data_IF_015014764787
#
_entry.id   IF_015014764787
#
_cell.length_a   1.000
_cell.length_b   1.000
_cell.length_c   1.000
_cell.angle_alpha   90.00
_cell.angle_beta   90.00
_cell.angle_gamma   90.00
#
_symmetry.space_group_name_H-M   'P 1'
#
loop_
_entity.id
_entity.type
_entity.pdbx_description
1 polymer ?
#
# COMPACT_ATOMS: atom_id res chain seq x y z
N UNK A 1 2.43 37.01 -9.25
CA UNK A 1 1.39 36.48 -9.15
C UNK A 1 0.95 36.52 -10.30
N UNK A 2 0.92 35.23 -11.75
CA UNK A 2 0.33 35.61 -12.64
C UNK A 2 -0.76 34.82 -12.77
N UNK A 3 -1.99 35.23 -12.80
CA UNK A 3 -3.43 35.35 -13.19
C UNK A 3 -3.49 34.33 -14.46
N UNK A 4 -4.47 33.64 -14.48
CA UNK A 4 -4.53 32.85 -15.99
C UNK A 4 -5.13 33.91 -16.95
N UNK A 5 -4.72 33.84 -18.53
CA UNK A 5 -5.12 35.03 -18.88
C UNK A 5 -6.25 34.45 -19.86
N UNK A 6 -6.20 33.35 -20.30
CA UNK A 6 -7.82 32.71 -20.45
C UNK A 6 -8.02 31.34 -20.45
N UNK A 7 -9.53 31.15 -21.07
CA UNK A 7 -10.37 30.12 -20.43
C UNK A 7 -9.89 28.81 -20.76
N UNK A 8 -8.86 28.07 -20.07
CA UNK A 8 -8.04 26.97 -20.37
C UNK A 8 -8.67 25.42 -19.99
N UNK A 9 -10.11 24.79 -20.64
CA UNK A 9 -10.41 23.84 -20.10
C UNK A 9 -9.11 23.19 -19.76
N UNK A 10 -9.50 22.04 -18.79
CA UNK A 10 -8.83 21.11 -18.80
C UNK A 10 -9.75 19.56 -19.08
N UNK A 11 -8.47 18.91 -19.78
CA UNK A 11 -9.24 17.22 -19.59
C UNK A 11 -8.78 16.60 -18.05
N UNK A 12 -10.25 15.95 -18.03
CA UNK A 12 -10.28 15.37 -17.29
C UNK A 12 -9.99 14.11 -17.31
N UNK A 13 -10.48 13.08 -16.15
CA UNK A 13 -9.99 11.49 -16.33
C UNK A 13 -11.16 10.71 -16.36
N UNK A 14 -11.72 9.44 -16.74
CA UNK A 14 -13.28 8.98 -17.16
C UNK A 14 -13.50 8.32 -15.67
N UNK A 15 -13.92 8.66 -14.22
CA UNK A 15 -14.40 7.94 -13.10
C UNK A 15 -13.23 7.27 -12.85
N UNK A 16 -13.36 5.66 -12.49
CA UNK A 16 -12.62 4.84 -12.06
C UNK A 16 -11.33 4.28 -13.14
N UNK A 17 -11.77 4.59 -14.81
CA UNK A 17 -10.34 4.56 -15.73
C UNK A 17 -9.66 5.43 -15.57
N UNK A 18 -8.29 4.46 -16.11
CA UNK A 18 -7.19 5.50 -15.83
C UNK A 18 -5.91 4.89 -17.39
N UNK A 19 -5.56 5.77 -17.80
CA UNK A 19 -4.78 5.70 -18.94
C UNK A 19 -3.46 5.58 -18.78
N UNK A 20 -2.56 4.30 -19.30
CA UNK A 20 -1.59 4.22 -18.88
C UNK A 20 -0.72 3.78 -20.22
N UNK A 21 0.76 4.47 -20.48
CA UNK A 21 1.51 4.32 -21.73
C UNK A 21 1.75 2.51 -21.17
N UNK A 22 2.03 2.08 -22.55
CA UNK A 22 2.11 0.90 -22.15
C UNK A 22 4.01 0.61 -22.67
N UNK A 23 5.00 -0.40 -21.59
CA UNK A 23 5.97 -0.54 -22.32
C UNK A 23 6.56 -0.64 -23.94
N UNK A 24 7.55 -0.52 -24.28
CA UNK A 24 7.68 -1.04 -25.41
C UNK A 24 7.50 -2.58 -25.97
N UNK A 25 7.28 -2.67 -27.04
CA UNK A 25 7.05 -4.44 -27.54
C UNK A 25 6.08 -5.04 -26.59
N UNK A 26 5.31 -5.09 -25.94
CA UNK A 26 4.43 -5.53 -25.07
C UNK A 26 2.72 -5.62 -25.45
N UNK A 27 2.30 -7.16 -25.24
CA UNK A 27 1.17 -7.57 -25.62
C UNK A 27 0.26 -7.61 -24.07
N UNK A 28 -0.68 -7.13 -23.79
CA UNK A 28 -2.02 -7.11 -22.72
C UNK A 28 -3.34 -7.70 -22.95
N UNK A 29 -3.27 -8.54 -22.22
CA UNK A 29 -4.62 -9.10 -22.16
C UNK A 29 -5.75 -8.19 -21.53
N UNK A 30 -7.35 -8.38 -22.19
CA UNK A 30 -8.05 -7.95 -20.67
C UNK A 30 -7.82 -9.06 -19.61
N UNK A 31 -8.34 -8.46 -18.42
CA UNK A 31 -8.67 -9.17 -17.22
C UNK A 31 -6.89 -8.93 -16.25
N UNK A 32 -5.85 -8.77 -17.40
CA UNK A 32 -4.46 -8.59 -16.53
C UNK A 32 -4.20 -7.63 -15.37
N UNK A 33 -3.17 -8.17 -14.84
CA UNK A 33 -3.13 -7.41 -13.15
C UNK A 33 -2.23 -6.32 -14.12
N UNK A 34 -2.23 -4.93 -13.94
CA UNK A 34 -1.08 -4.15 -14.34
C UNK A 34 -0.33 -3.23 -13.48
N UNK A 35 1.27 -3.88 -13.77
CA UNK A 35 2.00 -3.14 -12.69
C UNK A 35 2.71 -1.78 -13.37
N UNK A 36 3.28 -0.62 -12.69
CA UNK A 36 4.21 0.24 -13.30
C UNK A 36 5.45 0.08 -13.36
N UNK A 37 6.66 0.39 -14.16
CA UNK A 37 7.62 0.03 -14.45
C UNK A 37 8.05 1.44 -15.09
N UNK A 38 9.32 2.11 -14.14
CA UNK A 38 9.35 3.58 -14.44
C UNK A 38 8.84 4.60 -15.25
N UNK A 39 7.01 4.81 -14.82
CA UNK A 39 5.87 5.13 -15.07
C UNK A 39 4.89 4.64 -16.43
N UNK A 40 5.31 3.21 -16.73
CA UNK A 40 5.21 3.34 -18.15
C UNK A 40 4.24 1.91 -17.75
N UNK A 41 2.69 1.09 -17.93
CA UNK A 41 1.77 -0.16 -17.62
C UNK A 41 2.97 -1.44 -18.45
N UNK A 42 2.69 -2.14 -17.80
CA UNK A 42 2.85 -3.65 -18.17
C UNK A 42 2.42 -5.01 -17.31
N UNK A 43 2.25 -6.15 -18.07
CA UNK A 43 2.02 -6.99 -17.35
C UNK A 43 2.60 -6.85 -15.71
N UNK A 44 1.91 -7.09 -14.95
CA UNK A 44 2.25 -7.15 -13.40
C UNK A 44 3.49 -8.12 -13.58
N UNK A 45 4.52 -7.64 -12.31
CA UNK A 45 5.78 -8.47 -12.47
C UNK A 45 5.86 -8.48 -10.25
N UNK A 46 6.30 -9.29 -9.38
CA UNK A 46 5.83 -9.16 -8.38
C UNK A 46 6.59 -7.82 -7.87
N UNK A 47 6.08 -7.17 -7.11
CA UNK A 47 7.04 -5.85 -6.30
C UNK A 47 6.35 -5.04 -7.12
N UNK A 48 5.78 -5.30 -8.31
CA UNK A 48 5.63 -3.98 -9.10
C UNK A 48 3.97 -3.14 -8.37
N UNK A 49 4.11 -1.62 -8.40
CA UNK A 49 2.98 -1.16 -7.89
C UNK A 49 2.00 -1.37 -8.88
N UNK A 50 0.93 -2.12 -8.27
CA UNK A 50 -0.61 -2.46 -9.09
C UNK A 50 -1.37 -0.71 -9.41
N UNK A 51 -1.89 -0.89 -10.45
CA UNK A 51 -2.30 -0.16 -10.86
C UNK A 51 -3.84 -0.25 -11.32
N UNK A 52 -4.53 -1.44 -11.26
CA UNK A 52 -5.49 -2.02 -12.05
C UNK A 52 -5.90 -3.04 -13.01
N UNK A 53 -6.71 -3.75 -13.51
CA UNK A 53 -7.19 -4.48 -14.29
C UNK A 53 -7.49 -4.06 -15.72
N UNK A 54 -6.40 -4.64 -16.62
CA UNK A 54 -6.72 -3.86 -17.95
C UNK A 54 -8.22 -4.27 -18.66
N UNK A 55 -9.01 -3.50 -19.19
CA UNK A 55 -10.17 -3.06 -19.55
C UNK A 55 -10.62 -4.20 -20.94
N UNK A 56 -8.98 -4.28 -21.75
CA UNK A 56 -9.23 -4.35 -22.84
C UNK A 56 -7.97 -5.20 -23.18
N UNK A 57 -8.01 -5.65 -24.00
CA UNK A 57 -6.78 -6.24 -25.27
C UNK A 57 -5.88 -4.86 -26.20
N UNK A 58 -4.79 -4.83 -25.99
CA UNK A 58 -4.13 -4.23 -26.23
C UNK A 58 -2.30 -4.38 -26.61
N UNK A 59 -2.20 -4.01 -27.80
CA UNK A 59 -0.81 -4.52 -28.02
C UNK A 59 -0.18 -2.95 -28.74
N UNK A 60 1.25 -3.10 -28.21
CA UNK A 60 2.21 -2.04 -28.54
C UNK A 60 3.37 -2.71 -29.06
N UNK A 61 3.73 -2.44 -30.38
CA UNK A 61 4.42 -2.89 -31.34
C UNK A 61 5.72 -2.00 -31.21
N UNK A 62 5.41 -0.63 -31.01
CA UNK A 62 6.43 0.58 -30.91
C UNK A 62 6.88 0.94 -29.79
N UNK A 63 7.73 1.85 -29.62
CA UNK A 63 8.46 2.35 -28.31
C UNK A 63 7.60 2.32 -27.19
N UNK A 64 8.04 2.83 -26.18
CA UNK A 64 7.20 2.98 -24.54
C UNK A 64 6.07 4.19 -24.75
N UNK A 65 5.38 4.37 -24.52
CA UNK A 65 4.30 4.88 -24.47
C UNK A 65 3.94 5.67 -25.85
N UNK A 66 4.10 4.97 -27.36
CA UNK A 66 3.61 4.54 -28.54
C UNK A 66 1.59 4.00 -28.50
N UNK A 67 1.45 3.95 -27.41
CA UNK A 67 -0.12 2.93 -26.97
C UNK A 67 -0.28 3.07 -25.62
N UNK A 68 -1.91 3.41 -25.29
CA UNK A 68 -2.23 3.30 -23.94
C UNK A 68 -2.98 2.37 -23.64
N UNK A 69 -2.79 1.92 -22.56
CA UNK A 69 -3.81 0.67 -21.73
C UNK A 69 -4.74 1.57 -21.09
N UNK A 70 -6.08 1.17 -21.36
CA UNK A 70 -6.87 1.81 -19.73
C UNK A 70 -7.11 0.60 -19.08
N UNK A 71 -7.00 1.15 -17.89
CA UNK A 71 -7.59 0.06 -16.52
C UNK A 71 -8.44 0.53 -15.45
N UNK A 72 -9.17 -0.27 -14.87
CA UNK A 72 -10.05 -0.31 -13.99
C UNK A 72 -9.40 0.24 -13.04
N UNK A 73 -9.10 1.02 -11.90
CA UNK A 73 -8.83 1.41 -10.53
C UNK A 73 -9.44 0.92 -9.48
N UNK A 74 -10.90 0.82 -9.44
CA UNK A 74 -11.34 0.45 -8.57
C UNK A 74 -12.50 -0.68 -8.81
N UNK A 75 -12.84 -1.52 -7.94
CA UNK A 75 -14.22 -2.19 -8.59
C UNK A 75 -13.99 -3.68 -7.63
N UNK A 76 -14.86 -4.42 -8.15
CA UNK A 76 -14.85 -6.22 -7.39
C UNK A 76 -14.74 -6.89 -8.46
N UNK A 77 -13.39 -8.10 -8.18
CA UNK A 77 -13.34 -9.10 -9.57
C UNK A 77 -13.08 -10.04 -9.37
N UNK A 78 -13.69 -11.29 -9.69
CA UNK A 78 -13.52 -12.64 -9.60
C UNK A 78 -11.77 -13.26 -9.76
N UNK A 79 -11.36 -13.69 -9.01
CA UNK A 79 -9.62 -14.19 -9.26
C UNK A 79 -9.45 -15.10 -8.58
N UNK A 80 -8.85 -16.34 -9.62
CA UNK A 80 -8.17 -17.66 -9.30
C UNK A 80 -7.53 -17.14 -7.86
N UNK A 81 -7.34 -17.53 -7.09
CA UNK A 81 -6.41 -17.68 -5.65
C UNK A 81 -5.90 -19.11 -5.16
N UNK A 82 -4.59 -18.88 -4.97
CA UNK A 82 -3.96 -20.21 -4.89
C UNK A 82 -4.24 -20.50 -3.37
N UNK A 83 -5.02 -21.48 -3.02
CA UNK A 83 -4.98 -22.39 -1.97
C UNK A 83 -6.36 -21.48 -0.86
N UNK A 84 -7.39 -20.93 -2.08
CA UNK A 84 -8.11 -19.95 -0.78
C UNK A 84 -9.20 -20.54 -0.18
N UNK A 85 -9.46 -20.49 1.17
CA UNK A 85 -10.81 -21.14 1.73
C UNK A 85 -11.68 -20.27 2.51
N UNK A 86 -12.69 -20.73 3.00
CA UNK A 86 -13.74 -19.76 3.02
C UNK A 86 -13.48 -18.81 4.56
N UNK A 87 -12.21 -19.55 5.20
CA UNK A 87 -12.15 -18.70 6.25
C UNK A 87 -11.00 -17.31 6.01
N UNK A 88 -10.76 -17.86 4.55
CA UNK A 88 -9.83 -16.21 4.39
C UNK A 88 -10.22 -15.19 3.71
N UNK A 89 -12.18 -14.93 3.80
CA UNK A 89 -12.57 -13.98 3.57
C UNK A 89 -12.13 -12.66 4.61
N UNK A 90 -12.03 -11.46 3.78
CA UNK A 90 -11.08 -10.57 4.37
C UNK A 90 -9.75 -10.73 4.38
N UNK A 91 -8.90 -11.64 4.23
CA UNK A 91 -7.58 -11.93 4.08
C UNK A 91 -7.32 -11.19 2.50
N UNK A 92 -5.60 -10.04 2.20
CA UNK A 92 -5.44 -9.57 1.66
C UNK A 92 -4.98 -10.28 0.47
N UNK A 93 -5.34 -10.14 -0.58
CA UNK A 93 -4.76 -10.45 -2.09
C UNK A 93 -3.58 -9.92 -2.55
N UNK A 94 -2.47 -10.95 -3.21
CA UNK A 94 -1.43 -10.50 -3.66
C UNK A 94 -1.39 -11.23 -5.38
N UNK A 95 0.06 -10.86 -5.89
CA UNK A 95 0.29 -11.80 -7.22
C UNK A 95 1.53 -11.46 -7.54
N UNK A 96 2.15 -12.65 -7.87
CA UNK A 96 3.67 -12.53 -8.17
C UNK A 96 3.45 -12.45 -9.71
N UNK A 97 2.40 -12.13 -10.90
CA UNK A 97 2.40 -12.00 -12.07
C UNK A 97 0.89 -11.54 -12.59
N UNK A 98 0.78 -11.52 -13.56
CA UNK A 98 -0.30 -10.47 -14.17
C UNK A 98 -1.49 -11.27 -13.96
N UNK A 99 -1.55 -13.14 -13.80
CA UNK A 99 -2.54 -13.88 -13.80
C UNK A 99 -2.05 -14.80 -12.76
N UNK A 100 -1.68 -14.61 -12.13
CA UNK A 100 -1.13 -16.03 -10.74
C UNK A 100 -1.23 -14.84 -9.11
N UNK A 101 -2.29 -15.45 -8.23
CA UNK A 101 -2.96 -14.52 -7.09
C UNK A 101 -2.93 -15.90 -6.02
N UNK A 102 -2.22 -15.09 -4.84
CA UNK A 102 -2.08 -15.66 -3.60
C UNK A 102 -2.22 -15.32 -2.48
N UNK A 103 -2.01 -15.63 -1.41
CA UNK A 103 -2.36 -14.74 -0.10
C UNK A 103 -1.00 -14.49 0.32
N UNK A 104 0.04 -15.24 0.04
CA UNK A 104 1.50 -14.86 0.14
C UNK A 104 2.29 -13.29 0.01
N UNK A 105 2.04 -12.54 0.88
CA UNK A 105 2.59 -10.75 1.10
C UNK A 105 4.25 -10.89 0.67
N UNK A 106 5.04 -12.05 0.82
CA UNK A 106 6.96 -11.84 0.89
C UNK A 106 6.85 -11.64 -0.73
N UNK A 107 7.13 -10.60 -0.84
CA UNK A 107 7.78 -10.78 -2.75
C UNK A 107 6.85 -10.34 -3.56
N UNK A 108 5.73 -10.25 -3.03
CA UNK A 108 4.35 -9.97 -4.02
C UNK A 108 3.98 -8.63 -4.01
N UNK A 109 3.24 -8.22 -5.21
CA UNK A 109 2.29 -7.06 -4.93
C UNK A 109 0.77 -7.10 -4.77
N UNK A 110 0.62 -6.45 -3.41
CA UNK A 110 -0.74 -6.21 -3.13
C UNK A 110 -2.06 -5.73 -4.43
N UNK A 111 -2.79 -6.40 -4.66
CA UNK A 111 -4.10 -6.44 -5.09
C UNK A 111 -5.15 -5.56 -4.61
N UNK A 112 -5.26 -6.43 -3.72
CA UNK A 112 -7.27 -6.17 -3.09
C UNK A 112 -7.18 -6.70 -1.62
N UNK A 113 -8.70 -7.37 -1.29
CA UNK A 113 -8.80 -8.03 -0.09
C UNK A 113 -10.20 -9.11 -0.71
N UNK A 114 -9.62 -10.08 -0.19
CA UNK A 114 -11.65 -11.25 -0.44
C UNK A 114 -12.34 -10.59 0.27
N UNK A 115 -13.58 -10.52 -0.39
CA UNK A 115 -14.92 -10.04 -0.15
C UNK A 115 -16.26 -11.10 -0.08
N UNK A 116 -15.61 -12.18 -0.68
CA UNK A 116 -16.32 -13.17 -1.03
C UNK A 116 -15.27 -14.53 -1.46
N UNK A 117 -15.89 -15.56 -0.99
CA UNK A 117 -15.92 -16.76 -0.98
C UNK A 117 -16.46 -17.20 -2.06
N UNK A 118 -16.06 -17.72 -3.16
CA UNK A 118 -17.15 -18.58 -4.55
C UNK A 118 -17.10 -19.96 -4.51
N UNK A 119 -15.97 -20.53 -4.04
CA UNK A 119 -15.77 -21.93 -3.80
C UNK A 119 -14.38 -22.10 -3.90
N UNK A 120 -13.31 -23.63 -3.34
CA UNK A 120 -11.97 -23.90 -3.02
C UNK A 120 -10.68 -22.84 -4.66
N UNK A 121 -10.14 -21.76 -3.95
CA UNK A 121 -9.05 -21.23 -5.59
C UNK A 121 -9.80 -20.58 -5.42
N UNK A 122 -11.06 -20.16 -5.72
CA UNK A 122 -11.81 -19.09 -5.92
C UNK A 122 -12.58 -17.90 -5.42
N UNK A 123 -11.70 -16.47 -5.55
CA UNK A 123 -12.78 -15.40 -4.76
C UNK A 123 -13.27 -14.18 -5.36
N UNK A 124 -14.27 -13.25 -4.70
CA UNK A 124 -14.27 -12.14 -5.24
C UNK A 124 -13.27 -10.94 -3.88
N UNK A 125 -12.61 -10.24 -5.43
CA UNK A 125 -11.34 -9.30 -4.72
C UNK A 125 -11.88 -7.75 -5.01
N UNK A 126 -12.11 -7.29 -3.93
CA UNK A 126 -12.09 -5.83 -3.89
C UNK A 126 -11.23 -4.79 -3.76
N UNK A 127 -10.38 -3.97 -5.14
CA UNK A 127 -9.41 -3.20 -5.17
C UNK A 127 -10.05 -2.15 -4.94
N UNK A 128 -8.86 -1.03 -5.33
CA UNK A 128 -9.14 0.33 -5.35
C UNK A 128 -7.02 0.48 -4.91
N UNK A 129 -7.26 1.34 -5.92
CA UNK A 129 -5.53 1.58 -6.21
C UNK A 129 -5.31 3.36 -5.81
N UNK A 130 -6.99 4.01 -5.52
CA UNK A 130 -7.02 5.63 -5.51
C UNK A 130 -6.88 5.06 -3.93
N UNK A 131 -8.08 4.25 -2.85
CA UNK A 131 -7.51 4.71 -1.65
C UNK A 131 -6.99 3.37 -0.81
N UNK A 132 -5.48 3.71 -1.49
CA UNK A 132 -4.33 2.54 -0.47
C UNK A 132 -4.34 3.03 0.45
N UNK A 133 -4.82 2.47 1.58
CA UNK A 133 -5.27 2.48 2.61
C UNK A 133 -3.63 3.08 3.72
N UNK A 134 -3.49 4.24 3.67
CA UNK A 134 -2.51 5.03 4.24
C UNK A 134 -2.74 4.97 5.95
N UNK A 135 -1.59 4.68 6.66
CA UNK A 135 -1.98 5.44 7.88
C UNK A 135 -0.93 6.45 7.93
N UNK A 136 -1.40 7.80 7.70
CA UNK A 136 -1.24 8.89 7.38
C UNK A 136 0.01 9.35 8.64
N UNK A 137 -1.18 8.99 9.93
CA UNK A 137 0.31 8.86 11.08
C UNK A 137 -0.98 8.37 12.27
N UNK A 138 0.16 7.97 13.49
CA UNK A 138 -0.73 7.84 14.82
C UNK A 138 -0.87 9.87 15.49
N UNK A 139 -1.92 10.09 15.38
CA UNK A 139 -1.70 11.86 15.73
C UNK A 139 -2.92 11.91 17.04
N UNK A 140 -2.48 12.55 17.78
CA UNK A 140 -3.38 13.05 18.95
C UNK A 140 -4.06 14.24 18.73
N UNK A 141 -5.89 14.28 19.09
CA UNK A 141 -6.79 15.17 19.15
C UNK A 141 -6.62 16.94 20.14
N UNK A 142 -5.48 17.24 20.38
CA UNK A 142 -5.32 18.38 20.66
C UNK A 142 -4.93 19.44 19.92
N UNK A 143 -5.56 20.34 19.33
CA UNK A 143 -5.20 21.97 18.19
C UNK A 143 -3.78 22.72 19.52
N UNK A 144 -3.28 22.07 19.98
CA UNK A 144 -1.76 22.55 20.32
C UNK A 144 -0.38 22.40 19.61
N UNK A 145 0.66 23.52 19.99
CA UNK A 145 1.78 23.62 19.22
C UNK A 145 2.34 22.03 19.47
N UNK A 146 2.70 20.89 18.71
CA UNK A 146 3.30 19.55 18.73
C UNK A 146 3.79 19.52 20.38
N UNK A 147 2.67 18.39 20.95
CA UNK A 147 3.19 17.81 21.73
C UNK A 147 2.51 15.96 21.75
N UNK A 148 2.77 15.64 21.00
CA UNK A 148 1.95 14.11 20.26
C UNK A 148 2.92 12.79 19.62
N UNK A 149 4.02 13.19 19.63
CA UNK A 149 5.23 11.94 19.91
C UNK A 149 5.01 10.91 21.28
N UNK A 150 5.60 9.71 21.10
CA UNK A 150 6.05 8.81 22.06
C UNK A 150 6.44 9.32 23.27
N UNK A 151 7.34 10.18 22.64
CA UNK A 151 8.26 11.40 23.97
C UNK A 151 7.51 11.44 25.25
N UNK A 152 6.38 11.84 25.18
CA UNK A 152 5.07 12.42 26.42
C UNK A 152 4.92 11.08 27.27
N UNK A 153 5.10 9.88 27.40
CA UNK A 153 5.35 8.51 28.33
C UNK A 153 6.88 9.42 29.51
N UNK A 154 7.85 10.06 28.80
CA UNK A 154 8.73 10.62 29.87
C UNK A 154 8.31 11.21 30.98
N UNK A 155 7.14 11.91 30.89
CA UNK A 155 5.64 12.91 32.49
C UNK A 155 4.97 11.87 33.23
N UNK A 156 5.29 10.18 33.41
CA UNK A 156 4.37 9.69 33.91
C UNK A 156 4.52 9.15 35.01
N UNK A 157 5.76 9.70 35.55
CA UNK A 157 6.57 9.70 36.79
C UNK A 157 6.95 10.76 37.90
N UNK A 158 5.46 11.14 37.91
CA UNK A 158 5.81 12.49 39.35
C UNK A 158 5.95 11.84 40.75
N UNK A 159 6.20 10.46 40.91
CA UNK A 159 6.06 9.55 42.12
C UNK A 159 7.32 9.70 43.25
N UNK A 160 7.72 10.39 44.21
CA UNK A 160 8.85 10.18 45.19
C UNK A 160 8.25 8.69 45.89
N UNK A 161 9.58 8.20 45.30
CA UNK A 161 9.80 7.08 46.33
C UNK A 161 9.58 6.86 47.41
N UNK A 162 8.61 6.39 48.80
CA UNK A 162 9.04 6.36 50.01
C UNK A 162 10.08 5.34 50.28
N UNK A 163 11.14 5.95 51.26
CA UNK A 163 11.93 5.83 51.73
C UNK A 163 11.91 3.88 51.86
N UNK A 164 12.64 3.26 51.10
CA UNK A 164 13.03 1.52 51.47
C UNK A 164 12.35 0.56 50.62
N UNK A 165 12.26 0.84 49.75
CA UNK A 165 11.64 -0.42 48.65
C UNK A 165 12.69 -0.59 47.50
N UNK A 166 13.05 -1.44 47.19
CA UNK A 166 13.87 -1.55 45.89
C UNK A 166 13.60 -1.52 44.55
N UNK A 167 13.29 0.41 44.47
CA UNK A 167 13.08 0.36 43.35
C UNK A 167 14.04 0.75 42.71
N UNK A 168 14.19 -0.22 40.86
CA UNK A 168 14.61 0.28 39.99
C UNK A 168 15.25 1.97 40.08
N UNK A 169 16.07 2.01 40.18
CA UNK A 169 16.72 3.81 40.55
C UNK A 169 16.03 4.45 39.07
N UNK A 170 16.00 5.41 39.32
CA UNK A 170 15.21 6.47 38.76
C UNK A 170 16.19 5.93 37.02
N UNK A 171 17.29 6.02 37.26
CA UNK A 171 18.36 5.38 35.96
C UNK A 171 18.30 4.28 35.23
N UNK A 172 17.92 3.17 36.29
CA UNK A 172 16.97 2.14 35.77
C UNK A 172 15.78 1.88 35.09
N UNK A 173 15.01 2.78 35.54
CA UNK A 173 13.62 2.69 34.47
C UNK A 173 14.15 3.82 33.06
N UNK A 174 14.68 4.79 33.46
CA UNK A 174 15.19 5.97 32.37
C UNK A 174 16.06 5.17 31.30
N UNK A 175 16.81 4.28 31.77
CA UNK A 175 17.82 3.20 30.78
C UNK A 175 16.73 2.53 30.41
N UNK A 176 15.75 1.78 30.94
CA UNK A 176 14.62 0.44 30.35
C UNK A 176 14.08 1.31 29.03
N UNK A 177 13.50 2.15 29.40
CA UNK A 177 12.70 3.41 28.60
C UNK A 177 13.46 3.68 27.45
N UNK A 178 14.68 4.14 27.69
CA UNK A 178 15.84 4.59 26.36
C UNK A 178 15.69 3.25 25.51
N UNK A 179 15.85 2.21 26.21
CA UNK A 179 15.86 1.28 25.39
C UNK A 179 14.93 0.61 24.81
N UNK A 180 13.59 0.78 25.13
CA UNK A 180 12.28 0.67 24.28
C UNK A 180 12.22 1.81 23.24
N UNK A 181 12.37 2.59 23.77
CA UNK A 181 12.62 3.86 22.41
C UNK A 181 13.31 3.34 21.41
N UNK A 182 14.57 3.05 22.13
CA UNK A 182 15.90 2.61 20.42
C UNK A 182 14.84 0.94 19.86
N UNK A 183 14.55 0.58 20.83
CA UNK A 183 13.90 -0.81 20.02
C UNK A 183 12.71 -0.13 19.05
N UNK A 184 11.78 0.79 19.17
CA UNK A 184 10.48 1.36 18.20
C UNK A 184 11.05 2.15 17.36
N UNK A 185 12.20 2.79 17.38
CA UNK A 185 12.81 3.38 16.25
C UNK A 185 13.75 2.28 15.60
N UNK A 186 14.37 1.59 15.77
CA UNK A 186 15.04 0.24 15.16
C UNK A 186 13.86 -0.28 14.63
N UNK A 187 12.59 -0.78 14.92
CA UNK A 187 11.62 -1.44 13.98
C UNK A 187 10.91 -0.55 13.31
N UNK A 188 10.97 1.07 13.61
CA UNK A 188 10.43 1.69 12.56
C UNK A 188 11.01 2.21 10.92
N UNK A 189 12.33 2.08 11.52
CA UNK A 189 13.81 1.92 10.63
C UNK A 189 13.66 0.21 9.75
N UNK A 190 13.42 -0.89 10.23
CA UNK A 190 12.98 -1.80 9.78
C UNK A 190 11.70 -1.88 8.81
N UNK A 191 10.59 -1.20 9.31
CA UNK A 191 9.56 -0.79 8.37
C UNK A 191 9.53 0.00 7.86
N UNK A 192 9.89 1.20 7.50
CA UNK A 192 10.17 1.41 6.71
C UNK A 192 11.46 1.32 5.23
N UNK A 193 12.41 0.36 5.84
CA UNK A 193 13.18 0.03 5.05
C UNK A 193 11.95 -1.25 3.93
N UNK A 194 11.34 -1.98 4.62
CA UNK A 194 10.73 -2.80 4.49
C UNK A 194 10.04 -2.62 3.43
N UNK A 195 9.05 -1.50 3.75
CA UNK A 195 7.90 -0.08 2.87
C UNK A 195 9.05 0.60 1.51
N UNK A 196 10.23 0.71 1.89
CA UNK A 196 10.97 0.80 0.76
C UNK A 196 11.23 -0.24 -0.28
N UNK A 197 10.99 -1.22 -0.05
CA UNK A 197 11.16 -2.50 -0.78
C UNK A 197 9.95 -3.12 -1.58
N UNK A 198 9.25 -2.13 -1.26
CA UNK A 198 7.31 -2.45 -1.50
C UNK A 198 7.00 -1.26 -2.51
N UNK A 199 8.00 -0.37 -2.74
CA UNK A 199 7.39 0.62 -3.65
C UNK A 199 8.49 0.50 -5.02
#
# INVERSE_FOLDING_TARGET
>A
MTTLAKDSPRKYGLGDKNGFGIVAATTIYEGSAIGLSAGYARPLQAGDRFVGFADHYVENPGGAGAVNVTVSKRGEIQLPIANLAITDVGFPVYASDDDTFTLTATGNSYIGKVIRFESAGVGMVAFDTTNLGTLTALTDNSGGAANTTLEACGTAVTGVDGVGSNAASKADVDARLTSIKNNFADLAAAVNALIALAK
#
